data_IF_484329742961
#
_entry.id   IF_484329742961
#
_cell.length_a   1.000
_cell.length_b   1.000
_cell.length_c   1.000
_cell.angle_alpha   90.00
_cell.angle_beta   90.00
_cell.angle_gamma   90.00
#
_symmetry.space_group_name_H-M   'P 1'
#
loop_
_entity.id
_entity.type
_entity.pdbx_description
1 polymer ?
2 non-polymer ?
3 non-polymer ?
4 non-polymer ?
5 non-polymer ?
6 water ?
#
# COMPACT_ATOMS: atom_id res chain seq x y z
N UNK A 16 21.20 14.77 2.88
CA UNK A 16 20.93 14.19 1.50
C UNK A 16 19.81 13.14 1.54
N UNK A 17 18.54 13.52 1.87
CA UNK A 17 17.47 12.53 1.97
C UNK A 17 17.13 12.13 0.53
N UNK A 18 16.96 10.84 0.26
CA UNK A 18 16.60 10.29 -1.07
C UNK A 18 15.11 10.04 -1.19
N UNK A 19 14.32 10.34 -0.16
CA UNK A 19 12.91 9.95 -0.08
C UNK A 19 12.07 11.17 0.27
N UNK A 20 12.26 12.28 -0.44
CA UNK A 20 11.67 13.56 0.00
C UNK A 20 10.72 14.14 -1.04
N UNK A 21 10.91 13.99 -2.36
CA UNK A 21 9.93 14.59 -3.31
C UNK A 21 9.39 13.51 -4.24
N UNK A 22 8.16 13.73 -4.64
CA UNK A 22 7.44 12.88 -5.58
C UNK A 22 7.38 13.57 -6.93
N UNK A 23 7.80 12.85 -7.97
CA UNK A 23 7.72 13.30 -9.35
C UNK A 23 6.81 12.38 -10.17
N UNK A 24 6.32 12.89 -11.27
CA UNK A 24 5.55 12.07 -12.25
C UNK A 24 6.47 10.94 -12.75
N UNK A 25 6.03 9.70 -12.66
CA UNK A 25 6.86 8.53 -13.07
C UNK A 25 7.15 8.58 -14.56
N UNK A 26 6.24 9.12 -15.36
CA UNK A 26 6.38 9.12 -16.84
C UNK A 26 7.34 10.21 -17.30
N UNK A 27 7.50 11.34 -16.62
CA UNK A 27 8.23 12.48 -17.22
C UNK A 27 9.07 13.25 -16.24
N UNK A 28 8.90 13.08 -14.91
CA UNK A 28 9.77 13.80 -13.96
C UNK A 28 9.22 15.10 -13.43
N UNK A 29 8.06 15.54 -13.92
CA UNK A 29 7.42 16.77 -13.39
C UNK A 29 7.40 16.72 -11.85
N UNK A 30 7.80 17.77 -11.15
CA UNK A 30 7.67 17.84 -9.68
C UNK A 30 6.18 17.86 -9.31
N UNK A 31 5.74 16.96 -8.43
CA UNK A 31 4.31 16.88 -8.04
C UNK A 31 4.09 17.14 -6.54
N UNK A 32 4.76 16.41 -5.66
CA UNK A 32 4.49 16.60 -4.20
C UNK A 32 5.72 16.24 -3.38
N UNK A 33 5.56 16.13 -2.07
CA UNK A 33 6.65 15.90 -1.12
C UNK A 33 6.13 14.96 -0.04
N UNK A 34 7.00 14.13 0.51
CA UNK A 34 6.58 13.21 1.59
C UNK A 34 6.04 14.05 2.77
N UNK A 35 6.63 15.22 3.00
CA UNK A 35 6.23 16.12 4.12
C UNK A 35 4.77 16.52 3.99
N UNK A 36 4.18 16.43 2.79
CA UNK A 36 2.81 16.91 2.53
C UNK A 36 1.81 15.77 2.56
N UNK A 37 2.23 14.55 2.90
CA UNK A 37 1.26 13.45 3.07
C UNK A 37 0.23 13.81 4.15
N UNK A 38 -1.02 13.49 3.95
CA UNK A 38 -2.17 13.89 4.82
C UNK A 38 -2.92 12.66 5.29
N UNK A 39 -2.92 12.32 6.59
CA UNK A 39 -3.66 11.17 7.10
C UNK A 39 -5.18 11.36 7.21
N UNK A 40 -5.88 11.37 6.09
CA UNK A 40 -7.37 11.45 5.97
C UNK A 40 -7.99 10.23 6.65
N UNK A 41 -8.89 10.45 7.62
CA UNK A 41 -9.48 9.37 8.42
C UNK A 41 -8.44 8.46 9.03
N UNK A 42 -7.26 8.99 9.40
CA UNK A 42 -6.24 8.29 10.18
C UNK A 42 -5.22 7.53 9.34
N UNK A 43 -5.24 7.66 8.01
CA UNK A 43 -4.30 6.94 7.12
C UNK A 43 -4.09 7.79 5.85
N UNK A 44 -2.84 8.01 5.45
CA UNK A 44 -2.59 8.72 4.18
C UNK A 44 -2.88 7.79 3.01
N UNK A 45 -2.93 6.48 3.19
CA UNK A 45 -3.17 5.52 2.08
C UNK A 45 -4.62 5.02 2.11
N UNK A 46 -5.31 5.09 0.97
CA UNK A 46 -6.69 4.60 0.78
C UNK A 46 -6.75 3.73 -0.46
N UNK A 47 -7.32 2.52 -0.41
CA UNK A 47 -7.42 1.65 -1.61
C UNK A 47 -8.87 1.61 -2.05
N UNK A 48 -9.14 1.94 -3.29
CA UNK A 48 -10.49 2.23 -3.81
C UNK A 48 -10.66 1.60 -5.17
N UNK A 49 -11.89 1.47 -5.65
CA UNK A 49 -12.22 1.10 -7.03
C UNK A 49 -13.18 2.04 -7.65
N UNK A 50 -13.07 2.24 -8.93
CA UNK A 50 -14.01 3.03 -9.73
C UNK A 50 -15.10 2.11 -10.28
N UNK A 51 -16.09 2.69 -10.99
CA UNK A 51 -17.18 1.88 -11.53
C UNK A 51 -16.69 0.87 -12.56
N UNK A 52 -15.54 1.08 -13.19
CA UNK A 52 -14.97 0.13 -14.18
C UNK A 52 -14.16 -0.96 -13.47
N UNK A 53 -14.15 -0.96 -12.15
CA UNK A 53 -13.49 -1.97 -11.31
C UNK A 53 -11.98 -1.79 -11.19
N UNK A 54 -11.43 -0.68 -11.70
CA UNK A 54 -9.97 -0.44 -11.59
C UNK A 54 -9.68 -0.13 -10.12
N UNK A 55 -8.72 -0.80 -9.52
CA UNK A 55 -8.24 -0.58 -8.15
C UNK A 55 -7.18 0.53 -8.18
N UNK A 56 -7.24 1.45 -7.21
CA UNK A 56 -6.17 2.48 -7.06
C UNK A 56 -5.71 2.51 -5.64
N UNK A 57 -4.38 2.52 -5.44
CA UNK A 57 -3.78 2.77 -4.14
C UNK A 57 -3.48 4.28 -4.07
N UNK A 58 -4.31 5.01 -3.35
CA UNK A 58 -4.32 6.49 -3.35
C UNK A 58 -3.58 6.97 -2.10
N UNK A 59 -2.62 7.88 -2.30
CA UNK A 59 -1.95 8.61 -1.21
C UNK A 59 -2.60 9.99 -1.15
N UNK A 60 -3.05 10.39 0.04
CA UNK A 60 -3.62 11.73 0.22
C UNK A 60 -2.51 12.71 0.58
N UNK A 61 -2.52 13.84 -0.10
CA UNK A 61 -1.58 14.95 0.09
C UNK A 61 -2.38 16.21 0.37
N UNK A 62 -1.86 17.01 1.32
CA UNK A 62 -2.49 18.32 1.59
C UNK A 62 -2.27 19.25 0.40
N UNK A 63 -1.16 19.01 -0.32
CA UNK A 63 -0.65 19.94 -1.32
C UNK A 63 0.01 19.11 -2.43
N UNK A 64 -0.06 19.64 -3.61
CA UNK A 64 0.62 19.13 -4.81
C UNK A 64 0.76 20.29 -5.78
N UNK A 65 1.63 20.14 -6.74
CA UNK A 65 1.93 21.12 -7.79
C UNK A 65 2.14 20.38 -9.08
N UNK A 66 2.27 21.08 -10.18
CA UNK A 66 2.66 20.48 -11.46
C UNK A 66 1.54 19.72 -12.13
N UNK A 67 0.33 19.80 -11.59
CA UNK A 67 -0.83 19.07 -12.15
C UNK A 67 -1.63 20.05 -13.00
N UNK A 68 -2.55 19.50 -13.77
CA UNK A 68 -3.63 20.23 -14.42
C UNK A 68 -4.94 19.58 -13.97
N UNK A 69 -5.79 20.39 -13.35
CA UNK A 69 -7.10 19.95 -12.85
C UNK A 69 -8.11 20.17 -13.96
N UNK A 70 -8.83 19.13 -14.34
CA UNK A 70 -9.64 19.08 -15.57
C UNK A 70 -11.13 19.25 -15.23
N UNK A 71 -11.76 20.21 -15.89
CA UNK A 71 -13.22 20.40 -15.82
C UNK A 71 -13.69 20.89 -14.48
N UNK A 72 -14.96 20.60 -14.16
CA UNK A 72 -15.67 21.11 -12.97
C UNK A 72 -15.82 19.95 -12.01
N UNK A 73 -15.93 20.24 -10.70
CA UNK A 73 -16.01 19.18 -9.71
C UNK A 73 -17.30 18.36 -9.86
N UNK A 74 -17.23 17.11 -9.45
CA UNK A 74 -18.34 16.15 -9.45
C UNK A 74 -18.34 15.39 -8.13
N UNK A 75 -19.50 15.13 -7.54
CA UNK A 75 -19.61 14.30 -6.35
C UNK A 75 -19.90 12.84 -6.70
N UNK A 76 -20.12 12.53 -7.97
CA UNK A 76 -20.53 11.17 -8.43
C UNK A 76 -19.44 10.17 -8.03
N UNK A 77 -19.82 9.13 -7.30
CA UNK A 77 -18.97 7.99 -6.89
C UNK A 77 -17.81 8.48 -6.02
N UNK A 78 -17.87 9.67 -5.43
CA UNK A 78 -16.77 10.15 -4.59
C UNK A 78 -16.38 9.15 -3.52
N UNK A 79 -15.09 8.85 -3.44
CA UNK A 79 -14.50 7.95 -2.43
C UNK A 79 -14.41 8.63 -1.08
N UNK A 80 -14.59 9.94 -1.00
CA UNK A 80 -14.33 10.68 0.25
C UNK A 80 -15.58 11.50 0.56
N UNK A 81 -16.26 11.15 1.63
CA UNK A 81 -17.60 11.71 1.94
C UNK A 81 -17.51 13.22 2.08
N UNK A 82 -18.39 13.94 1.36
CA UNK A 82 -18.44 15.40 1.50
C UNK A 82 -17.55 16.11 0.51
N UNK A 83 -16.80 15.37 -0.33
CA UNK A 83 -15.90 15.98 -1.36
C UNK A 83 -16.36 15.66 -2.75
N UNK A 84 -16.16 16.67 -3.61
CA UNK A 84 -16.34 16.62 -5.05
C UNK A 84 -14.93 16.55 -5.65
N UNK A 85 -14.83 15.88 -6.75
CA UNK A 85 -13.48 15.60 -7.36
C UNK A 85 -13.38 16.19 -8.74
N UNK A 86 -12.12 16.47 -9.12
CA UNK A 86 -11.70 16.80 -10.50
C UNK A 86 -10.50 15.90 -10.80
N UNK A 87 -10.48 15.39 -11.99
CA UNK A 87 -9.31 14.63 -12.49
C UNK A 87 -8.08 15.53 -12.43
N UNK A 88 -6.97 14.99 -11.98
CA UNK A 88 -5.67 15.64 -11.90
C UNK A 88 -4.75 14.92 -12.89
N UNK A 89 -4.35 15.62 -13.94
CA UNK A 89 -3.32 15.08 -14.87
C UNK A 89 -1.99 15.70 -14.46
N UNK A 90 -0.90 14.98 -14.74
CA UNK A 90 0.45 15.58 -14.84
C UNK A 90 0.34 16.77 -15.81
N UNK A 91 0.67 17.97 -15.37
CA UNK A 91 0.54 19.16 -16.21
C UNK A 91 1.59 19.19 -17.30
N UNK A 92 2.61 18.33 -17.21
CA UNK A 92 3.67 18.25 -18.24
C UNK A 92 3.26 17.20 -19.27
N UNK A 93 3.02 15.94 -18.89
CA UNK A 93 2.87 14.86 -19.88
C UNK A 93 1.43 14.38 -20.05
N UNK A 94 0.52 14.76 -19.17
CA UNK A 94 -0.89 14.36 -19.30
C UNK A 94 -1.21 13.05 -18.61
N UNK A 95 -0.27 12.36 -17.99
CA UNK A 95 -0.48 11.10 -17.22
C UNK A 95 -1.56 11.37 -16.16
N UNK A 96 -2.52 10.47 -16.05
CA UNK A 96 -3.53 10.60 -14.98
C UNK A 96 -2.94 10.25 -13.63
N UNK A 97 -2.64 11.26 -12.78
CA UNK A 97 -1.94 11.04 -11.54
C UNK A 97 -2.93 10.92 -10.37
N UNK A 98 -4.15 11.39 -10.54
CA UNK A 98 -5.15 11.23 -9.46
C UNK A 98 -6.28 12.21 -9.59
N UNK A 99 -6.65 12.78 -8.44
CA UNK A 99 -7.83 13.69 -8.33
C UNK A 99 -7.54 14.79 -7.32
N UNK A 100 -8.16 15.93 -7.57
CA UNK A 100 -8.28 17.00 -6.57
C UNK A 100 -9.69 16.94 -5.95
N UNK A 101 -9.72 17.01 -4.65
CA UNK A 101 -10.98 16.97 -3.87
C UNK A 101 -11.23 18.38 -3.28
N UNK A 102 -12.47 18.81 -3.34
CA UNK A 102 -12.88 20.15 -2.84
C UNK A 102 -14.33 20.06 -2.33
N UNK A 103 -14.74 21.15 -1.70
CA UNK A 103 -16.15 21.28 -1.30
C UNK A 103 -16.43 20.67 0.05
N UNK A 104 -15.44 20.10 0.75
CA UNK A 104 -15.64 19.36 1.99
C UNK A 104 -15.32 20.18 3.21
N UNK A 105 -14.94 19.51 4.32
CA UNK A 105 -14.63 20.20 5.60
C UNK A 105 -13.43 19.56 6.27
N UNK A 106 -12.48 20.40 6.69
CA UNK A 106 -11.35 20.03 7.59
C UNK A 106 -10.67 18.76 7.04
N UNK A 107 -9.97 18.84 5.89
CA UNK A 107 -9.85 20.06 5.10
C UNK A 107 -10.92 20.30 4.05
N UNK A 108 -10.99 21.54 3.53
CA UNK A 108 -11.92 21.86 2.44
C UNK A 108 -11.46 21.14 1.17
N UNK A 109 -10.15 21.06 0.98
CA UNK A 109 -9.51 20.49 -0.24
C UNK A 109 -8.36 19.54 0.10
N UNK A 110 -8.06 18.61 -0.79
CA UNK A 110 -6.80 17.82 -0.73
C UNK A 110 -6.63 17.14 -2.11
N UNK A 111 -5.50 16.49 -2.25
CA UNK A 111 -5.21 15.69 -3.47
C UNK A 111 -5.13 14.21 -3.11
N UNK A 112 -5.78 13.41 -3.96
CA UNK A 112 -5.61 11.94 -3.87
C UNK A 112 -4.83 11.46 -5.08
N UNK A 113 -3.58 11.07 -4.88
CA UNK A 113 -2.69 10.73 -6.01
C UNK A 113 -2.43 9.23 -6.02
N UNK A 114 -2.32 8.68 -7.21
CA UNK A 114 -2.08 7.22 -7.37
C UNK A 114 -0.61 6.87 -7.12
N UNK A 115 -0.28 6.15 -6.07
CA UNK A 115 1.08 6.01 -5.52
C UNK A 115 2.02 5.47 -6.61
N UNK A 116 1.57 4.48 -7.37
CA UNK A 116 2.46 3.77 -8.32
C UNK A 116 2.65 4.59 -9.59
N UNK A 117 2.04 5.77 -9.72
CA UNK A 117 2.24 6.68 -10.89
C UNK A 117 3.20 7.81 -10.54
N UNK A 118 3.77 7.78 -9.35
CA UNK A 118 4.78 8.76 -8.85
C UNK A 118 6.09 8.03 -8.67
N UNK A 119 7.18 8.78 -8.75
CA UNK A 119 8.51 8.29 -8.34
C UNK A 119 9.03 9.16 -7.20
N UNK A 120 9.62 8.54 -6.19
CA UNK A 120 10.08 9.22 -5.00
C UNK A 120 11.62 9.35 -5.06
N UNK A 121 12.15 10.48 -4.66
CA UNK A 121 13.58 10.70 -4.77
C UNK A 121 14.02 11.97 -4.05
N UNK A 122 15.32 12.29 -4.18
CA UNK A 122 15.88 13.44 -3.49
C UNK A 122 15.39 14.79 -4.03
N UNK A 123 15.42 15.82 -3.19
CA UNK A 123 14.97 17.18 -3.54
C UNK A 123 15.92 17.80 -4.59
N UNK B 20 7.84 -19.26 -4.86
CA UNK B 20 8.61 -19.07 -6.10
C UNK B 20 9.90 -18.26 -5.88
N UNK B 21 10.76 -18.23 -6.91
CA UNK B 21 12.12 -17.65 -6.78
C UNK B 21 12.31 -16.59 -7.85
N UNK B 22 13.20 -15.66 -7.54
CA UNK B 22 13.61 -14.59 -8.46
C UNK B 22 15.01 -14.90 -8.95
N UNK B 23 15.14 -15.00 -10.24
CA UNK B 23 16.45 -15.29 -10.86
C UNK B 23 16.92 -14.03 -11.58
N UNK B 24 18.23 -13.93 -11.75
CA UNK B 24 18.82 -12.91 -12.59
C UNK B 24 18.29 -13.13 -14.01
N UNK B 25 17.71 -12.09 -14.61
CA UNK B 25 17.09 -12.20 -15.94
C UNK B 25 18.16 -12.55 -16.97
N UNK B 26 19.37 -12.04 -16.79
CA UNK B 26 20.46 -12.16 -17.80
C UNK B 26 21.07 -13.56 -17.77
N UNK B 27 21.27 -14.20 -16.61
CA UNK B 27 21.99 -15.50 -16.59
C UNK B 27 21.25 -16.63 -15.87
N UNK B 28 20.16 -16.35 -15.16
CA UNK B 28 19.38 -17.39 -14.46
C UNK B 28 19.82 -17.72 -13.05
N UNK B 29 20.89 -17.12 -12.55
CA UNK B 29 21.34 -17.40 -11.16
C UNK B 29 20.16 -17.12 -10.22
N UNK B 30 19.88 -17.99 -9.26
CA UNK B 30 18.93 -17.70 -8.17
C UNK B 30 19.46 -16.50 -7.36
N UNK B 31 18.58 -15.53 -7.15
CA UNK B 31 18.95 -14.30 -6.38
C UNK B 31 18.09 -14.16 -5.15
N UNK B 32 16.77 -14.25 -5.23
CA UNK B 32 15.94 -14.12 -4.03
C UNK B 32 14.64 -14.88 -4.20
N UNK B 33 13.77 -14.75 -3.24
CA UNK B 33 12.60 -15.65 -3.11
C UNK B 33 11.42 -14.79 -2.72
N UNK B 34 10.25 -15.14 -3.25
CA UNK B 34 9.01 -14.47 -2.87
C UNK B 34 8.81 -14.48 -1.35
N UNK B 35 9.21 -15.55 -0.66
CA UNK B 35 9.05 -15.64 0.83
C UNK B 35 9.81 -14.52 1.54
N UNK B 36 10.78 -13.90 0.86
CA UNK B 36 11.67 -12.90 1.48
C UNK B 36 11.24 -11.49 1.07
N UNK B 37 10.13 -11.32 0.34
CA UNK B 37 9.60 -9.98 0.07
C UNK B 37 9.39 -9.21 1.38
N UNK B 38 9.82 -7.95 1.39
CA UNK B 38 9.87 -7.14 2.61
C UNK B 38 9.09 -5.86 2.36
N UNK B 39 7.94 -5.66 3.03
CA UNK B 39 7.17 -4.43 2.84
C UNK B 39 7.72 -3.20 3.59
N UNK B 40 8.84 -2.64 3.12
CA UNK B 40 9.45 -1.42 3.71
C UNK B 40 8.50 -0.25 3.56
N UNK B 41 8.22 0.46 4.66
CA UNK B 41 7.22 1.54 4.68
C UNK B 41 5.88 1.11 4.12
N UNK B 42 5.49 -0.15 4.29
CA UNK B 42 4.15 -0.67 3.97
C UNK B 42 3.98 -1.16 2.54
N UNK B 43 5.07 -1.26 1.77
CA UNK B 43 4.99 -1.72 0.37
C UNK B 43 6.31 -2.37 -0.02
N UNK B 44 6.27 -3.54 -0.65
CA UNK B 44 7.53 -4.12 -1.15
C UNK B 44 7.96 -3.39 -2.44
N UNK B 45 7.09 -2.69 -3.16
CA UNK B 45 7.47 -1.95 -4.41
C UNK B 45 7.69 -0.47 -4.08
N UNK B 46 8.79 0.09 -4.57
CA UNK B 46 9.16 1.51 -4.43
C UNK B 46 9.59 1.98 -5.82
N UNK B 47 8.81 2.90 -6.39
CA UNK B 47 9.27 3.61 -7.60
C UNK B 47 10.05 4.81 -7.13
N UNK B 48 11.28 4.92 -7.61
CA UNK B 48 12.26 5.89 -7.07
C UNK B 48 13.03 6.52 -8.23
N UNK B 49 13.66 7.65 -7.96
CA UNK B 49 14.62 8.23 -8.93
C UNK B 49 15.90 8.61 -8.22
N UNK B 50 16.98 8.61 -8.97
CA UNK B 50 18.33 8.96 -8.44
C UNK B 50 18.64 10.42 -8.74
N UNK B 51 19.76 10.96 -8.24
CA UNK B 51 20.08 12.37 -8.47
C UNK B 51 20.26 12.72 -9.95
N UNK B 52 20.56 11.75 -10.81
CA UNK B 52 20.76 11.97 -12.26
C UNK B 52 19.41 11.88 -12.95
N UNK B 53 18.34 11.63 -12.20
CA UNK B 53 16.95 11.59 -12.73
C UNK B 53 16.59 10.27 -13.38
N UNK B 54 17.37 9.22 -13.21
CA UNK B 54 16.97 7.88 -13.70
C UNK B 54 15.92 7.30 -12.73
N UNK B 55 14.89 6.68 -13.28
CA UNK B 55 13.74 6.09 -12.54
C UNK B 55 13.90 4.59 -12.47
N UNK B 56 13.68 4.03 -11.27
CA UNK B 56 13.78 2.58 -11.04
C UNK B 56 12.53 2.13 -10.28
N UNK B 57 12.12 0.92 -10.59
CA UNK B 57 11.06 0.23 -9.84
C UNK B 57 11.69 -0.89 -9.05
N UNK B 58 11.79 -0.66 -7.74
CA UNK B 58 12.58 -1.48 -6.81
C UNK B 58 11.63 -2.32 -5.99
N UNK B 59 11.89 -3.60 -5.82
CA UNK B 59 11.23 -4.50 -4.85
C UNK B 59 12.19 -4.79 -3.70
N UNK B 60 11.68 -4.73 -2.48
CA UNK B 60 12.53 -4.95 -1.30
C UNK B 60 12.46 -6.40 -0.87
N UNK B 61 13.63 -6.97 -0.59
CA UNK B 61 13.74 -8.37 -0.08
C UNK B 61 14.60 -8.41 1.18
N UNK B 62 14.30 -9.28 2.14
CA UNK B 62 15.05 -9.33 3.42
C UNK B 62 16.46 -9.87 3.21
N UNK B 63 16.59 -10.84 2.32
CA UNK B 63 17.84 -11.55 2.02
C UNK B 63 17.90 -11.71 0.50
N UNK B 64 19.09 -12.05 0.04
CA UNK B 64 19.36 -12.49 -1.32
C UNK B 64 20.60 -13.34 -1.30
N UNK B 65 20.87 -13.96 -2.42
CA UNK B 65 22.08 -14.76 -2.63
C UNK B 65 22.57 -14.51 -4.02
N UNK B 66 23.83 -14.89 -4.29
CA UNK B 66 24.34 -14.87 -5.65
C UNK B 66 24.68 -13.49 -6.14
N UNK B 67 24.62 -12.45 -5.29
CA UNK B 67 25.04 -11.10 -5.69
C UNK B 67 26.49 -10.83 -5.28
N UNK B 68 27.04 -9.79 -5.83
CA UNK B 68 28.33 -9.21 -5.40
C UNK B 68 28.08 -7.75 -5.10
N UNK B 69 28.33 -7.34 -3.89
CA UNK B 69 28.16 -5.97 -3.43
C UNK B 69 29.47 -5.23 -3.61
N UNK B 70 29.41 -4.07 -4.25
CA UNK B 70 30.65 -3.36 -4.64
C UNK B 70 30.72 -2.00 -3.95
N UNK B 71 31.93 -1.64 -3.52
CA UNK B 71 32.20 -0.34 -2.88
C UNK B 71 31.84 -0.29 -1.41
N UNK B 72 32.14 0.83 -0.77
CA UNK B 72 31.84 1.07 0.65
C UNK B 72 30.42 1.58 0.77
N UNK B 73 29.70 1.30 1.84
CA UNK B 73 28.35 1.80 2.04
C UNK B 73 28.35 3.35 1.99
N UNK B 74 27.31 3.91 1.39
CA UNK B 74 27.10 5.38 1.33
C UNK B 74 25.70 5.70 1.86
N UNK B 75 25.56 6.77 2.64
CA UNK B 75 24.27 7.29 3.07
C UNK B 75 23.66 8.30 2.09
N UNK B 76 24.45 8.75 1.13
CA UNK B 76 24.05 9.86 0.20
C UNK B 76 22.81 9.44 -0.57
N UNK B 77 21.75 10.24 -0.48
CA UNK B 77 20.52 10.11 -1.31
C UNK B 77 19.86 8.76 -1.11
N UNK B 78 20.11 8.11 0.05
CA UNK B 78 19.44 6.82 0.31
C UNK B 78 17.92 6.95 0.16
N UNK B 79 17.30 6.04 -0.58
CA UNK B 79 15.83 5.98 -0.72
C UNK B 79 15.18 5.49 0.59
N UNK B 80 15.97 4.94 1.53
CA UNK B 80 15.43 4.33 2.77
C UNK B 80 16.11 4.97 3.97
N UNK B 81 15.34 5.79 4.68
CA UNK B 81 15.86 6.63 5.79
C UNK B 81 16.49 5.72 6.84
N UNK B 82 17.70 6.04 7.25
CA UNK B 82 18.39 5.27 8.29
C UNK B 82 19.30 4.19 7.73
N UNK B 83 19.34 4.02 6.40
CA UNK B 83 20.19 2.98 5.75
C UNK B 83 21.22 3.61 4.81
N UNK B 84 22.38 2.98 4.77
CA UNK B 84 23.44 3.16 3.78
C UNK B 84 23.28 2.09 2.69
N UNK B 85 23.67 2.42 1.49
CA UNK B 85 23.54 1.51 0.33
C UNK B 85 24.88 1.14 -0.28
N UNK B 86 24.88 -0.02 -0.93
CA UNK B 86 25.99 -0.51 -1.78
C UNK B 86 25.35 -1.06 -3.05
N UNK B 87 25.98 -0.84 -4.18
CA UNK B 87 25.50 -1.41 -5.45
C UNK B 87 25.58 -2.93 -5.39
N UNK B 88 24.56 -3.60 -5.89
CA UNK B 88 24.47 -5.08 -5.95
C UNK B 88 24.49 -5.56 -7.40
N UNK B 89 25.50 -6.30 -7.79
CA UNK B 89 25.57 -6.93 -9.13
C UNK B 89 25.26 -8.42 -9.00
N UNK B 90 24.75 -9.04 -10.05
CA UNK B 90 24.74 -10.51 -10.14
C UNK B 90 26.22 -10.98 -10.01
N UNK B 91 26.51 -11.84 -9.06
CA UNK B 91 27.90 -12.31 -8.89
C UNK B 91 28.34 -13.22 -10.01
N UNK B 92 27.39 -13.79 -10.74
CA UNK B 92 27.68 -14.74 -11.84
C UNK B 92 27.93 -13.97 -13.14
N UNK B 93 27.10 -13.03 -13.53
CA UNK B 93 27.19 -12.36 -14.84
C UNK B 93 27.44 -10.85 -14.80
N UNK B 94 27.37 -10.20 -13.65
CA UNK B 94 27.67 -8.77 -13.55
C UNK B 94 26.48 -7.83 -13.74
N UNK B 95 25.29 -8.36 -14.09
CA UNK B 95 24.08 -7.52 -14.27
C UNK B 95 23.86 -6.66 -13.03
N UNK B 96 23.55 -5.39 -13.19
CA UNK B 96 23.23 -4.52 -12.02
C UNK B 96 21.82 -4.81 -11.57
N UNK B 97 21.67 -5.53 -10.46
CA UNK B 97 20.35 -6.03 -10.04
C UNK B 97 19.73 -5.10 -8.99
N UNK B 98 20.48 -4.24 -8.33
CA UNK B 98 19.91 -3.30 -7.35
C UNK B 98 20.94 -2.81 -6.34
N UNK B 99 20.54 -2.78 -5.08
CA UNK B 99 21.36 -2.25 -3.96
C UNK B 99 21.13 -3.11 -2.72
N UNK B 100 22.14 -3.11 -1.85
CA UNK B 100 22.01 -3.63 -0.47
C UNK B 100 22.01 -2.46 0.50
N UNK B 101 21.16 -2.52 1.48
CA UNK B 101 20.95 -1.50 2.50
C UNK B 101 21.43 -2.09 3.83
N UNK B 102 22.13 -1.24 4.61
CA UNK B 102 22.68 -1.70 5.92
C UNK B 102 22.72 -0.52 6.89
N UNK B 103 23.01 -0.82 8.15
CA UNK B 103 23.22 0.23 9.18
C UNK B 103 21.93 0.73 9.79
N UNK B 104 20.80 0.10 9.51
CA UNK B 104 19.50 0.40 10.15
C UNK B 104 19.19 -0.53 11.31
N UNK B 105 17.92 -0.61 11.70
CA UNK B 105 17.38 -1.57 12.71
C UNK B 105 16.03 -2.11 12.23
N UNK B 106 15.79 -3.40 12.46
CA UNK B 106 14.50 -4.09 12.18
C UNK B 106 13.99 -3.70 10.79
N UNK B 107 14.64 -4.18 9.71
CA UNK B 107 15.86 -4.98 9.80
C UNK B 107 17.17 -4.19 9.74
N UNK B 108 18.29 -4.79 10.14
CA UNK B 108 19.58 -4.11 10.05
C UNK B 108 19.98 -4.00 8.58
N UNK B 109 19.64 -5.01 7.78
CA UNK B 109 20.00 -5.07 6.34
C UNK B 109 18.83 -5.59 5.50
N UNK B 110 18.82 -5.22 4.22
CA UNK B 110 17.82 -5.74 3.25
C UNK B 110 18.32 -5.31 1.87
N UNK B 111 17.63 -5.78 0.85
CA UNK B 111 17.98 -5.53 -0.57
C UNK B 111 16.85 -4.79 -1.25
N UNK B 112 17.21 -3.85 -2.10
CA UNK B 112 16.25 -3.24 -3.06
C UNK B 112 16.66 -3.65 -4.45
N UNK B 113 15.90 -4.56 -5.06
CA UNK B 113 16.29 -5.15 -6.36
C UNK B 113 15.34 -4.62 -7.46
N UNK B 114 15.92 -4.37 -8.62
CA UNK B 114 15.20 -3.82 -9.78
C UNK B 114 14.34 -4.91 -10.41
N UNK B 115 13.02 -4.78 -10.26
CA UNK B 115 12.06 -5.85 -10.64
C UNK B 115 12.26 -6.24 -12.10
N UNK B 116 12.47 -5.28 -13.00
CA UNK B 116 12.62 -5.55 -14.46
C UNK B 116 13.88 -6.35 -14.80
N UNK B 117 14.84 -6.48 -13.86
CA UNK B 117 16.10 -7.23 -14.08
C UNK B 117 16.08 -8.62 -13.47
N UNK B 118 14.93 -9.03 -12.95
CA UNK B 118 14.72 -10.34 -12.34
C UNK B 118 13.67 -11.08 -13.17
N UNK B 119 13.69 -12.37 -13.04
CA UNK B 119 12.69 -13.27 -13.65
C UNK B 119 12.13 -14.11 -12.53
N UNK B 120 10.81 -14.09 -12.35
CA UNK B 120 10.15 -14.90 -11.32
C UNK B 120 9.72 -16.23 -11.92
N UNK B 121 9.89 -17.29 -11.15
CA UNK B 121 9.54 -18.63 -11.64
C UNK B 121 9.58 -19.65 -10.53
N UNK B 122 9.23 -20.91 -10.84
CA UNK B 122 9.31 -21.98 -9.85
C UNK B 122 10.76 -22.34 -9.46
N UNK B 123 10.94 -22.75 -8.21
CA UNK B 123 12.24 -23.14 -7.61
C UNK B 123 12.90 -24.26 -8.44
N UNK C 18 -19.73 5.98 -3.71
CA UNK C 18 -18.48 5.33 -4.26
C UNK C 18 -17.72 4.49 -3.24
N UNK C 19 -18.20 4.36 -2.00
CA UNK C 19 -17.59 3.49 -0.97
C UNK C 19 -18.67 2.61 -0.32
N UNK C 20 -19.46 1.90 -1.11
CA UNK C 20 -20.59 1.08 -0.60
C UNK C 20 -20.33 -0.44 -0.70
N UNK C 21 -19.38 -0.92 -1.50
CA UNK C 21 -19.00 -2.35 -1.58
C UNK C 21 -17.55 -2.48 -1.09
N UNK C 22 -17.31 -3.50 -0.26
CA UNK C 22 -15.99 -3.75 0.33
C UNK C 22 -15.39 -4.98 -0.33
N UNK C 23 -14.15 -4.83 -0.79
CA UNK C 23 -13.46 -5.89 -1.57
C UNK C 23 -12.09 -6.17 -0.95
N UNK C 24 -11.55 -7.35 -1.19
CA UNK C 24 -10.15 -7.66 -0.88
C UNK C 24 -9.21 -6.64 -1.55
N UNK C 25 -8.35 -5.98 -0.78
CA UNK C 25 -7.39 -4.97 -1.29
C UNK C 25 -6.40 -5.62 -2.27
N UNK C 26 -6.03 -6.87 -2.02
CA UNK C 26 -4.99 -7.56 -2.83
C UNK C 26 -5.54 -7.97 -4.19
N UNK C 27 -6.77 -8.49 -4.26
CA UNK C 27 -7.22 -9.11 -5.53
C UNK C 27 -8.59 -8.61 -6.01
N UNK C 28 -9.37 -7.91 -5.18
CA UNK C 28 -10.67 -7.36 -5.57
C UNK C 28 -11.87 -8.28 -5.33
N UNK C 29 -11.66 -9.47 -4.79
CA UNK C 29 -12.76 -10.38 -4.37
C UNK C 29 -13.84 -9.59 -3.62
N UNK C 30 -15.11 -9.73 -4.01
CA UNK C 30 -16.22 -9.05 -3.30
C UNK C 30 -16.36 -9.68 -1.91
N UNK C 31 -16.42 -8.87 -0.86
CA UNK C 31 -16.48 -9.42 0.54
C UNK C 31 -17.76 -8.98 1.24
N UNK C 32 -18.04 -7.69 1.29
CA UNK C 32 -19.23 -7.24 2.04
C UNK C 32 -19.72 -5.90 1.49
N UNK C 33 -20.67 -5.30 2.20
CA UNK C 33 -21.42 -4.12 1.68
C UNK C 33 -21.74 -3.21 2.86
N UNK C 34 -21.79 -1.92 2.60
CA UNK C 34 -22.15 -0.91 3.62
C UNK C 34 -23.49 -1.27 4.25
N UNK C 35 -24.45 -1.84 3.51
CA UNK C 35 -25.78 -2.23 4.03
C UNK C 35 -25.64 -3.21 5.20
N UNK C 36 -24.52 -3.94 5.27
CA UNK C 36 -24.33 -5.04 6.26
C UNK C 36 -23.44 -4.56 7.41
N UNK C 37 -23.00 -3.30 7.40
CA UNK C 37 -22.16 -2.79 8.50
C UNK C 37 -22.98 -2.84 9.78
N UNK C 38 -22.29 -3.01 10.89
CA UNK C 38 -22.86 -2.70 12.23
C UNK C 38 -22.17 -1.47 12.82
N UNK C 39 -22.89 -0.33 12.92
CA UNK C 39 -22.36 0.83 13.66
C UNK C 39 -22.43 0.70 15.20
N UNK C 40 -21.46 1.29 15.90
CA UNK C 40 -21.52 1.48 17.37
C UNK C 40 -21.54 2.99 17.63
N UNK C 41 -22.67 3.50 18.10
CA UNK C 41 -22.92 4.96 18.20
C UNK C 41 -22.65 5.62 16.83
N UNK C 42 -21.70 6.56 16.79
CA UNK C 42 -21.32 7.32 15.57
C UNK C 42 -20.22 6.64 14.78
N UNK C 43 -19.60 5.59 15.32
CA UNK C 43 -18.43 4.90 14.70
C UNK C 43 -18.94 3.79 13.78
N UNK C 44 -18.42 3.72 12.56
CA UNK C 44 -18.50 2.49 11.76
C UNK C 44 -17.35 1.57 12.24
N UNK C 45 -16.16 2.16 12.42
CA UNK C 45 -14.93 1.36 12.69
C UNK C 45 -14.60 1.40 14.19
N UNK C 46 -14.10 0.27 14.68
CA UNK C 46 -13.56 0.07 16.05
C UNK C 46 -12.05 0.20 15.96
N UNK C 47 -11.45 1.03 16.83
CA UNK C 47 -9.96 1.04 16.97
C UNK C 47 -9.62 0.00 18.03
N UNK C 48 -8.79 -0.96 17.66
CA UNK C 48 -8.41 -2.08 18.56
C UNK C 48 -6.91 -2.27 18.48
N UNK C 49 -6.34 -2.99 19.43
CA UNK C 49 -4.88 -3.26 19.48
C UNK C 49 -4.66 -4.77 19.53
N UNK C 50 -3.73 -5.28 18.72
CA UNK C 50 -3.33 -6.70 18.81
C UNK C 50 -2.58 -6.87 20.13
N UNK C 51 -2.22 -8.11 20.51
CA UNK C 51 -1.55 -8.34 21.80
C UNK C 51 -0.24 -7.55 21.94
N UNK C 52 0.43 -7.23 20.81
CA UNK C 52 1.73 -6.50 20.82
C UNK C 52 1.48 -5.00 20.87
N UNK C 53 0.21 -4.58 20.92
CA UNK C 53 -0.17 -3.16 21.03
C UNK C 53 -0.12 -2.40 19.72
N UNK C 54 -0.06 -3.09 18.59
CA UNK C 54 -0.22 -2.42 17.26
C UNK C 54 -1.70 -2.11 17.06
N UNK C 55 -1.99 -0.95 16.48
CA UNK C 55 -3.38 -0.46 16.16
C UNK C 55 -3.94 -1.19 14.93
N UNK C 56 -5.21 -1.57 14.99
CA UNK C 56 -6.04 -2.02 13.86
C UNK C 56 -7.33 -1.20 13.88
N UNK C 57 -7.83 -0.88 12.70
CA UNK C 57 -9.21 -0.35 12.53
C UNK C 57 -10.06 -1.50 11.95
N UNK C 58 -11.03 -1.97 12.70
CA UNK C 58 -11.91 -3.12 12.34
C UNK C 58 -13.30 -2.60 12.01
N UNK C 59 -13.86 -3.05 10.87
CA UNK C 59 -15.29 -2.87 10.53
C UNK C 59 -16.03 -4.15 10.91
N UNK C 60 -17.19 -4.03 11.58
CA UNK C 60 -18.02 -5.20 11.86
C UNK C 60 -19.18 -5.29 10.85
N UNK C 61 -19.42 -6.47 10.30
CA UNK C 61 -20.47 -6.73 9.29
C UNK C 61 -21.31 -7.92 9.74
N UNK C 62 -22.62 -7.85 9.55
CA UNK C 62 -23.53 -8.96 9.90
C UNK C 62 -23.35 -10.10 8.92
N UNK C 63 -22.98 -9.78 7.68
CA UNK C 63 -22.86 -10.79 6.60
C UNK C 63 -21.59 -10.49 5.80
N UNK C 64 -21.05 -11.54 5.21
CA UNK C 64 -19.92 -11.40 4.27
C UNK C 64 -19.94 -12.61 3.34
N UNK C 65 -19.22 -12.47 2.24
CA UNK C 65 -19.10 -13.56 1.26
C UNK C 65 -17.64 -13.65 0.84
N UNK C 66 -17.30 -14.76 0.18
CA UNK C 66 -16.01 -14.82 -0.52
C UNK C 66 -14.84 -15.02 0.42
N UNK C 67 -15.09 -15.31 1.70
CA UNK C 67 -14.00 -15.60 2.65
C UNK C 67 -13.83 -17.10 2.76
N UNK C 68 -12.74 -17.49 3.41
CA UNK C 68 -12.52 -18.88 3.84
C UNK C 68 -12.16 -18.84 5.32
N UNK C 69 -12.97 -19.48 6.14
CA UNK C 69 -12.77 -19.51 7.61
C UNK C 69 -11.89 -20.71 7.97
N UNK C 70 -10.85 -20.44 8.74
CA UNK C 70 -9.73 -21.39 9.01
C UNK C 70 -9.79 -21.83 10.47
N UNK C 71 -9.68 -23.14 10.71
CA UNK C 71 -9.42 -23.69 12.05
C UNK C 71 -10.61 -23.61 12.98
N UNK C 72 -10.34 -23.71 14.27
CA UNK C 72 -11.33 -23.78 15.36
C UNK C 72 -11.41 -22.42 16.02
N UNK C 73 -12.56 -22.04 16.61
CA UNK C 73 -12.69 -20.76 17.30
C UNK C 73 -11.69 -20.65 18.47
N UNK C 74 -11.28 -19.43 18.77
CA UNK C 74 -10.42 -19.08 19.93
C UNK C 74 -10.99 -17.84 20.63
N UNK C 75 -10.97 -17.85 21.96
CA UNK C 75 -11.34 -16.69 22.79
C UNK C 75 -10.15 -15.78 23.08
N UNK C 76 -8.93 -16.21 22.75
CA UNK C 76 -7.67 -15.49 23.12
C UNK C 76 -7.69 -14.05 22.59
N UNK C 77 -7.59 -13.07 23.49
CA UNK C 77 -7.50 -11.62 23.16
C UNK C 77 -8.72 -11.14 22.38
N UNK C 78 -9.86 -11.82 22.44
CA UNK C 78 -11.04 -11.35 21.68
C UNK C 78 -11.36 -9.89 22.02
N UNK C 79 -11.49 -9.06 20.99
CA UNK C 79 -11.84 -7.62 21.15
C UNK C 79 -13.32 -7.47 21.53
N UNK C 80 -14.12 -8.53 21.43
CA UNK C 80 -15.59 -8.41 21.59
C UNK C 80 -16.03 -9.40 22.65
N UNK C 81 -16.48 -8.86 23.78
CA UNK C 81 -16.84 -9.65 24.98
C UNK C 81 -17.90 -10.67 24.58
N UNK C 82 -17.69 -11.93 24.94
CA UNK C 82 -18.66 -13.01 24.69
C UNK C 82 -18.47 -13.68 23.34
N UNK C 83 -17.49 -13.26 22.52
CA UNK C 83 -17.27 -13.89 21.18
C UNK C 83 -15.90 -14.55 21.09
N UNK C 84 -15.89 -15.70 20.41
CA UNK C 84 -14.66 -16.38 19.94
C UNK C 84 -14.47 -16.01 18.47
N UNK C 85 -13.22 -16.06 18.01
CA UNK C 85 -12.90 -15.70 16.61
C UNK C 85 -12.27 -16.87 15.85
N UNK C 86 -12.44 -16.84 14.53
CA UNK C 86 -11.80 -17.73 13.56
C UNK C 86 -11.19 -16.84 12.49
N UNK C 87 -10.01 -17.15 12.05
CA UNK C 87 -9.33 -16.38 10.98
C UNK C 87 -10.16 -16.46 9.70
N UNK C 88 -10.31 -15.30 9.04
CA UNK C 88 -11.06 -15.20 7.77
C UNK C 88 -10.05 -14.77 6.70
N UNK C 89 -9.81 -15.63 5.72
CA UNK C 89 -8.96 -15.31 4.57
C UNK C 89 -9.85 -14.94 3.38
N UNK C 90 -9.32 -14.12 2.48
CA UNK C 90 -9.91 -14.00 1.13
C UNK C 90 -9.96 -15.40 0.50
N UNK C 91 -11.14 -15.83 0.03
CA UNK C 91 -11.25 -17.12 -0.66
C UNK C 91 -10.59 -17.13 -2.02
N UNK C 92 -10.30 -15.97 -2.58
CA UNK C 92 -9.74 -15.87 -3.96
C UNK C 92 -8.21 -15.91 -3.88
N UNK C 93 -7.60 -15.09 -3.02
CA UNK C 93 -6.11 -14.96 -3.01
C UNK C 93 -5.47 -15.40 -1.68
N UNK C 94 -6.24 -15.63 -0.62
CA UNK C 94 -5.64 -16.10 0.65
C UNK C 94 -5.23 -14.99 1.60
N UNK C 95 -5.34 -13.72 1.23
CA UNK C 95 -5.03 -12.56 2.11
C UNK C 95 -5.81 -12.67 3.41
N UNK C 96 -5.18 -12.40 4.54
CA UNK C 96 -5.89 -12.41 5.84
C UNK C 96 -6.70 -11.13 5.99
N UNK C 97 -8.02 -11.20 5.87
CA UNK C 97 -8.86 -9.97 5.84
C UNK C 97 -9.45 -9.67 7.21
N UNK C 98 -9.49 -10.65 8.10
CA UNK C 98 -10.06 -10.42 9.43
C UNK C 98 -10.49 -11.71 10.09
N UNK C 99 -11.63 -11.68 10.75
CA UNK C 99 -12.09 -12.78 11.62
C UNK C 99 -13.60 -12.93 11.54
N UNK C 100 -14.03 -14.15 11.76
CA UNK C 100 -15.46 -14.45 12.02
C UNK C 100 -15.61 -14.62 13.53
N UNK C 101 -16.62 -13.98 14.08
CA UNK C 101 -16.94 -14.04 15.53
C UNK C 101 -18.20 -14.87 15.71
N UNK C 102 -18.19 -15.71 16.76
CA UNK C 102 -19.37 -16.55 17.08
C UNK C 102 -19.46 -16.78 18.60
N UNK C 103 -20.58 -17.38 19.00
CA UNK C 103 -20.78 -17.88 20.37
C UNK C 103 -21.38 -16.81 21.26
N UNK C 104 -21.73 -15.63 20.72
CA UNK C 104 -22.34 -14.53 21.48
C UNK C 104 -23.87 -14.52 21.34
N UNK C 105 -24.47 -13.37 21.62
CA UNK C 105 -25.92 -13.10 21.50
C UNK C 105 -26.15 -11.70 20.94
N UNK C 106 -27.12 -11.58 20.02
CA UNK C 106 -27.60 -10.28 19.46
C UNK C 106 -26.40 -9.41 19.05
N UNK C 107 -25.65 -9.78 17.99
CA UNK C 107 -25.89 -11.01 17.23
C UNK C 107 -25.08 -12.24 17.70
N UNK C 108 -25.49 -13.43 17.29
CA UNK C 108 -24.76 -14.67 17.63
C UNK C 108 -23.42 -14.66 16.91
N UNK C 109 -23.41 -14.14 15.67
CA UNK C 109 -22.21 -14.17 14.78
C UNK C 109 -22.08 -12.83 14.04
N UNK C 110 -20.84 -12.50 13.68
CA UNK C 110 -20.57 -11.36 12.81
C UNK C 110 -19.14 -11.50 12.29
N UNK C 111 -18.78 -10.63 11.36
CA UNK C 111 -17.43 -10.58 10.77
C UNK C 111 -16.76 -9.27 11.19
N UNK C 112 -15.53 -9.37 11.68
CA UNK C 112 -14.68 -8.22 12.01
C UNK C 112 -13.55 -8.15 10.99
N UNK C 113 -13.61 -7.22 10.05
CA UNK C 113 -12.64 -7.14 8.95
C UNK C 113 -11.74 -5.93 9.12
N UNK C 114 -10.48 -6.13 8.77
CA UNK C 114 -9.42 -5.11 8.92
C UNK C 114 -9.56 -4.07 7.81
N UNK C 115 -9.84 -2.81 8.17
CA UNK C 115 -10.01 -1.68 7.20
C UNK C 115 -8.86 -1.66 6.18
N UNK C 116 -7.61 -1.81 6.62
CA UNK C 116 -6.45 -1.59 5.71
C UNK C 116 -6.17 -2.87 4.89
N UNK C 117 -7.02 -3.89 4.98
CA UNK C 117 -6.93 -5.10 4.12
C UNK C 117 -8.05 -5.05 3.09
N UNK C 118 -8.87 -4.01 3.07
CA UNK C 118 -10.04 -3.88 2.18
C UNK C 118 -9.84 -2.68 1.27
N UNK C 119 -10.58 -2.70 0.18
CA UNK C 119 -10.75 -1.58 -0.74
C UNK C 119 -12.25 -1.31 -0.86
N UNK C 120 -12.62 -0.04 -1.02
CA UNK C 120 -14.05 0.36 -1.10
C UNK C 120 -14.32 0.82 -2.52
N UNK C 121 -15.52 0.57 -3.00
CA UNK C 121 -15.94 1.03 -4.34
C UNK C 121 -17.46 1.10 -4.45
N UNK C 122 -17.95 1.58 -5.60
CA UNK C 122 -19.39 1.72 -5.81
C UNK C 122 -20.12 0.38 -5.99
N UNK C 123 -21.44 0.39 -5.76
CA UNK C 123 -22.35 -0.75 -5.94
C UNK C 123 -22.42 -1.15 -7.43
#
# INVERSE_FOLDING_TARGET
>A
MPLDAGGQNSTQMVLAPGASIFRCRQCGQTISRRDWLLPMGGDHEHVVFNPAGMIFRVWCFSLAQGLRLIGAPSGEFSWFKGYDWTIALCGQCGSHLGWHYEGGSQPQTFFGLIKDRLAEGPAD
>B
MPLDAGGQNSTQMVLAPGASIFRCRQCGQTISRRDWLLPMGGDHEHVVFNPAGMIFRVWCFSLAQGLRLIGAPSGEFSWFKGYDWTIALCGQCGSHLGWHYEGGSQPQTFFGLIKDRLAEGPAD
>C
MPLDAGGQNSTQMVLAPGASIFRCRQCGQTISRRDWLLPMGGDHEHVVFNPAGMIFRVWCFSLAQGLRLIGAPSGEFSWFKGYDWTIALCGQCGSHLGWHYEGGSQPQTFFGLIKDRLAEGPAD
#
